data_IF_088823528250
#
_entry.id   IF_088823528250
#
_cell.length_a   1.000
_cell.length_b   1.000
_cell.length_c   1.000
_cell.angle_alpha   90.00
_cell.angle_beta   90.00
_cell.angle_gamma   90.00
#
_symmetry.space_group_name_H-M   'P 1'
#
loop_
_entity.id
_entity.type
_entity.pdbx_description
1 polymer ?
#
# COMPACT_ATOMS: atom_id res chain seq x y z
N UNK A 1 13.20 -18.78 -9.54
CA UNK A 1 12.59 -17.38 -10.18
C UNK A 1 11.48 -17.22 -10.43
N UNK A 2 10.51 -16.57 -9.97
CA UNK A 2 9.16 -16.24 -10.46
C UNK A 2 9.74 -14.58 -10.74
N UNK A 3 9.43 -14.73 -12.03
CA UNK A 3 9.95 -12.82 -12.57
C UNK A 3 9.16 -12.13 -12.28
N UNK A 4 9.98 -11.10 -11.20
CA UNK A 4 9.12 -9.80 -10.85
C UNK A 4 8.20 -9.26 -12.24
N UNK A 5 7.05 -9.18 -12.03
CA UNK A 5 6.21 -7.99 -12.76
C UNK A 5 6.90 -6.75 -13.00
N UNK A 6 7.12 -5.94 -14.40
CA UNK A 6 7.53 -5.00 -14.75
C UNK A 6 6.51 -4.09 -15.61
N UNK A 7 6.20 -2.66 -15.53
CA UNK A 7 5.61 -2.24 -16.92
C UNK A 7 6.06 -2.28 -17.55
N UNK A 8 4.74 -2.12 -18.96
CA UNK A 8 5.43 -1.83 -20.09
C UNK A 8 5.27 -0.22 -20.17
N UNK A 9 6.10 0.15 -21.07
CA UNK A 9 5.83 1.92 -21.33
C UNK A 9 4.51 2.29 -21.42
N UNK A 10 4.27 1.50 -22.73
CA UNK A 10 2.67 2.07 -22.89
C UNK A 10 1.34 1.98 -21.98
N UNK A 11 1.32 0.69 -21.49
CA UNK A 11 0.66 1.10 -20.10
C UNK A 11 0.82 2.27 -18.85
N UNK A 12 2.26 2.38 -18.76
CA UNK A 12 2.48 3.27 -17.81
C UNK A 12 1.77 4.78 -18.42
N UNK A 13 1.90 4.92 -19.42
CA UNK A 13 1.70 6.98 -20.26
C UNK A 13 0.62 6.39 -20.24
N UNK A 14 -0.86 5.64 -20.38
CA UNK A 14 -2.09 5.54 -20.41
C UNK A 14 -2.15 5.53 -18.42
N UNK A 15 -1.76 5.01 -17.69
CA UNK A 15 -1.94 5.30 -16.07
C UNK A 15 -1.78 6.68 -16.10
N UNK A 16 -0.59 7.40 -16.45
CA UNK A 16 -0.03 8.75 -15.72
C UNK A 16 -0.97 9.20 -16.78
N UNK A 17 -1.64 9.16 -17.55
CA UNK A 17 -2.49 10.16 -18.04
C UNK A 17 -3.72 9.95 -17.73
N UNK A 18 -4.57 8.86 -17.21
CA UNK A 18 -5.52 8.59 -16.23
C UNK A 18 -5.16 9.43 -14.89
N UNK A 19 -4.56 9.10 -14.21
CA UNK A 19 -4.05 10.05 -12.94
C UNK A 19 -3.95 11.50 -13.40
N UNK A 20 -3.75 12.30 -14.49
CA UNK A 20 -3.59 13.62 -14.48
C UNK A 20 -5.27 13.95 -14.75
N UNK A 21 -5.87 13.62 -15.33
CA UNK A 21 -7.85 13.83 -15.77
C UNK A 21 -8.13 12.88 -15.00
N UNK A 22 -7.74 12.56 -13.75
CA UNK A 22 -8.43 12.56 -12.50
C UNK A 22 -8.15 13.76 -11.89
N UNK A 23 -7.43 14.70 -12.04
CA UNK A 23 -7.02 15.93 -11.06
C UNK A 23 -8.07 17.23 -11.53
N UNK A 24 -8.68 16.78 -12.30
CA UNK A 24 -9.60 18.03 -13.38
C UNK A 24 -10.54 18.18 -12.67
N UNK A 25 -10.99 19.19 -12.71
CA UNK A 25 -12.27 20.15 -11.98
C UNK A 25 -13.36 19.70 -12.97
N UNK A 26 -13.06 19.51 -14.27
CA UNK A 26 -13.86 19.59 -15.18
C UNK A 26 -14.97 17.81 -14.60
N UNK A 27 -16.38 18.09 -14.64
CA UNK A 27 -17.34 16.90 -14.18
C UNK A 27 -17.33 15.87 -15.87
N UNK A 28 -16.96 16.39 -16.82
CA UNK A 28 -17.23 15.82 -17.96
C UNK A 28 -15.66 14.83 -18.24
N UNK A 29 -14.62 15.03 -17.66
CA UNK A 29 -13.20 14.23 -17.68
C UNK A 29 -13.90 13.42 -16.72
N UNK A 30 -14.17 13.78 -15.45
CA UNK A 30 -14.44 12.91 -14.47
C UNK A 30 -15.49 11.81 -14.62
N UNK A 31 -16.19 12.40 -15.34
CA UNK A 31 -17.01 11.05 -16.05
C UNK A 31 -16.34 10.07 -16.81
N UNK A 32 -15.63 10.71 -17.65
CA UNK A 32 -14.84 10.07 -18.78
C UNK A 32 -13.85 8.63 -17.84
N UNK A 33 -12.84 9.59 -16.61
CA UNK A 33 -12.06 9.23 -16.12
C UNK A 33 -12.90 8.01 -15.31
N UNK A 34 -14.08 7.70 -14.52
CA UNK A 34 -14.53 6.73 -13.90
C UNK A 34 -14.96 5.75 -15.25
N UNK A 35 -15.29 5.87 -16.11
CA UNK A 35 -15.86 4.59 -17.24
C UNK A 35 -14.37 4.54 -17.44
N UNK A 36 -13.11 4.56 -17.50
CA UNK A 36 -11.81 4.22 -17.99
C UNK A 36 -11.67 3.57 -16.88
N UNK A 37 -11.61 3.64 -15.99
CA UNK A 37 -10.99 3.59 -14.15
C UNK A 37 -11.89 2.07 -14.03
N UNK A 38 -13.15 1.66 -14.66
CA UNK A 38 -14.07 0.58 -14.19
C UNK A 38 -13.62 -0.32 -15.80
N UNK A 39 -13.05 0.12 -16.65
CA UNK A 39 -12.49 -0.23 -18.10
C UNK A 39 -11.29 -0.99 -17.04
N UNK A 40 -10.47 -0.45 -17.02
CA UNK A 40 -8.77 -1.08 -16.67
C UNK A 40 -8.84 -1.87 -15.42
N UNK A 41 -9.64 -1.71 -14.32
CA UNK A 41 -9.97 -2.80 -13.64
C UNK A 41 -10.53 -4.17 -14.02
N UNK A 42 -10.63 -4.21 -14.79
CA UNK A 42 -10.74 -5.75 -15.85
C UNK A 42 -9.68 -6.26 -15.92
N UNK A 43 -8.71 -5.25 -15.84
CA UNK A 43 -6.92 -5.83 -16.30
C UNK A 43 -6.38 -6.86 -14.90
N UNK A 44 -5.93 -7.64 -14.88
CA UNK A 44 -5.42 -8.39 -13.74
C UNK A 44 -3.99 -6.69 -13.34
N UNK A 45 -3.26 -6.46 -13.96
CA UNK A 45 -2.11 -6.16 -14.01
C UNK A 45 -2.22 -4.41 -13.53
N UNK A 46 -3.49 -4.05 -13.48
CA UNK A 46 -3.73 -2.84 -13.72
C UNK A 46 -3.22 -2.23 -11.86
N UNK A 47 -3.56 -2.58 -11.20
CA UNK A 47 -2.91 -2.63 -9.36
C UNK A 47 -1.59 -2.63 -9.89
N UNK A 48 -1.01 -3.52 -10.07
CA UNK A 48 0.03 -3.70 -9.87
C UNK A 48 1.22 -2.34 -10.88
N UNK A 49 0.75 -1.82 -11.82
CA UNK A 49 0.84 -0.39 -12.43
C UNK A 49 -0.01 0.92 -11.33
N UNK A 50 -0.52 0.57 -10.42
CA UNK A 50 -0.89 1.87 -9.40
C UNK A 50 0.11 1.70 -8.39
N UNK A 51 0.73 0.72 -7.72
CA UNK A 51 1.59 0.31 -6.56
C UNK A 51 3.07 0.96 -7.26
N UNK A 52 3.17 1.05 -8.35
CA UNK A 52 4.73 0.67 -9.22
C UNK A 52 4.71 2.38 -9.25
N UNK A 53 4.00 3.48 -9.71
CA UNK A 53 4.01 4.61 -9.90
C UNK A 53 3.81 5.46 -8.42
N UNK A 54 3.30 4.69 -7.17
CA UNK A 54 3.34 5.22 -5.99
C UNK A 54 4.58 5.05 -5.69
N UNK A 55 5.33 3.48 -5.68
CA UNK A 55 6.70 3.35 -4.84
C UNK A 55 7.83 3.45 -5.48
N UNK A 56 7.85 3.50 -7.02
CA UNK A 56 8.88 3.39 -7.87
C UNK A 56 9.29 4.50 -8.95
N UNK A 57 8.01 4.99 -9.54
CA UNK A 57 8.10 6.05 -10.58
C UNK A 57 8.40 7.68 -9.75
N UNK A 58 9.60 7.64 -8.76
CA UNK A 58 10.14 8.75 -8.04
C UNK A 58 10.24 9.79 -9.23
N UNK A 59 10.44 9.91 -10.53
CA UNK A 59 10.16 10.97 -11.10
C UNK A 59 8.74 11.92 -11.75
N UNK A 60 8.09 11.13 -11.10
CA UNK A 60 6.32 11.74 -10.97
C UNK A 60 6.15 12.16 -9.55
N UNK A 61 5.48 13.62 -9.61
CA UNK A 61 5.25 14.67 -8.41
C UNK A 61 4.40 13.76 -7.44
N UNK A 62 4.71 14.09 -5.90
CA UNK A 62 4.33 13.16 -4.62
C UNK A 62 2.71 13.29 -4.68
N UNK A 63 1.16 13.83 -5.59
CA UNK A 63 0.18 14.23 -5.57
C UNK A 63 -0.21 13.25 -6.35
N UNK A 64 0.43 13.09 -7.47
CA UNK A 64 0.37 11.92 -8.94
C UNK A 64 0.48 10.64 -8.03
N UNK A 65 1.41 9.90 -7.74
CA UNK A 65 2.32 9.45 -6.58
C UNK A 65 0.82 9.03 -5.68
N UNK A 66 0.97 9.74 -4.79
CA UNK A 66 -0.49 9.38 -3.73
C UNK A 66 -1.63 9.10 -4.27
N UNK A 67 -2.07 10.27 -5.57
CA UNK A 67 -3.28 9.38 -5.91
C UNK A 67 -3.45 8.56 -6.10
N UNK A 68 -2.65 7.40 -7.26
CA UNK A 68 -2.17 6.36 -7.76
C UNK A 68 -2.96 5.01 -6.28
N UNK A 69 -2.04 5.47 -5.40
CA UNK A 69 -2.30 4.38 -4.16
C UNK A 69 -3.40 4.63 -3.50
N UNK A 70 -4.05 5.56 -3.44
CA UNK A 70 -5.29 5.99 -3.37
C UNK A 70 -6.77 5.20 -4.28
N UNK A 71 -6.36 5.15 -5.02
CA UNK A 71 -6.87 4.93 -6.22
C UNK A 71 -6.96 2.55 -5.87
N UNK A 72 -5.74 2.61 -5.72
CA UNK A 72 -4.82 1.40 -5.10
C UNK A 72 -6.16 0.88 -4.22
N UNK A 73 -6.06 1.51 -3.13
CA UNK A 73 -6.38 1.60 -1.31
C UNK A 73 -8.09 1.05 -1.98
N UNK A 74 -8.93 1.78 -2.54
CA UNK A 74 -10.35 1.54 -3.14
C UNK A 74 -10.54 0.40 -3.93
N UNK A 75 -9.36 -0.05 -4.46
CA UNK A 75 -9.78 -1.48 -5.18
C UNK A 75 -9.60 -2.43 -4.12
N UNK A 76 -8.59 -2.33 -3.47
CA UNK A 76 -8.22 -2.86 -2.33
C UNK A 76 -9.67 -3.32 -1.17
N UNK A 77 -9.83 -1.96 -1.01
CA UNK A 77 -11.15 -2.67 0.02
C UNK A 77 -12.52 -2.73 -0.56
N UNK A 78 -12.47 -2.34 -2.11
CA UNK A 78 -13.84 -3.11 -2.75
C UNK A 78 -13.49 -4.93 -3.15
N UNK A 79 -12.34 -5.36 -3.88
CA UNK A 79 -12.06 -6.61 -4.29
C UNK A 79 -11.13 -7.00 -4.01
N UNK A 80 -10.10 -7.20 -2.88
CA UNK A 80 -8.80 -7.52 -2.61
C UNK A 80 -9.02 -9.09 -2.95
N UNK A 81 -9.67 -10.13 -2.38
CA UNK A 81 -10.27 -11.16 -2.80
C UNK A 81 -10.17 -11.91 -3.90
N UNK A 82 -10.32 -11.19 -5.22
CA UNK A 82 -10.62 -11.24 -6.63
C UNK A 82 -9.20 -10.82 -7.27
N UNK A 83 -7.96 -10.52 -6.51
CA UNK A 83 -6.77 -10.16 -7.13
C UNK A 83 -6.04 -11.18 -7.22
N UNK A 84 -5.48 -11.54 -8.71
CA UNK A 84 -4.89 -12.92 -8.55
C UNK A 84 -3.36 -12.84 -7.17
N UNK A 85 -2.80 -13.91 -7.33
CA UNK A 85 -2.28 -14.10 -6.17
C UNK A 85 -0.68 -13.14 -6.03
N UNK A 86 -0.62 -13.40 -7.22
CA UNK A 86 0.83 -12.39 -8.21
C UNK A 86 0.59 -11.18 -7.53
N UNK A 87 -0.54 -10.80 -8.21
CA UNK A 87 -1.04 -9.22 -7.80
C UNK A 87 -0.96 -8.74 -6.51
N UNK A 88 -1.48 -9.50 -5.67
CA UNK A 88 -1.70 -9.33 -3.88
C UNK A 88 0.07 -9.71 -3.32
N UNK A 89 0.77 -10.33 -3.79
CA UNK A 89 2.03 -10.49 -3.53
C UNK A 89 3.32 -9.28 -3.91
N UNK A 90 2.86 -9.12 -5.21
CA UNK A 90 3.91 -7.90 -5.30
C UNK A 90 3.35 -6.53 -5.08
N UNK A 91 2.13 -6.40 -4.60
CA UNK A 91 1.66 -5.09 -3.78
C UNK A 91 1.95 -4.90 -2.48
N UNK A 92 2.32 -6.43 -2.12
CA UNK A 92 2.61 -6.26 -0.43
C UNK A 92 3.70 -5.89 -0.52
N UNK A 93 4.99 -6.47 -0.92
CA UNK A 93 6.43 -6.39 -1.29
C UNK A 93 6.40 -4.92 -1.39
N UNK A 94 5.67 -4.52 -2.24
CA UNK A 94 6.09 -3.10 -3.11
C UNK A 94 5.92 -2.08 -1.61
N UNK A 95 4.52 -2.13 -1.29
CA UNK A 95 4.44 -1.26 0.52
C UNK A 95 5.72 -1.48 1.45
N UNK A 96 5.99 -3.27 1.44
CA UNK A 96 6.40 -3.01 2.66
C UNK A 96 7.85 -2.18 2.40
N UNK A 97 8.77 -2.46 0.98
CA UNK A 97 9.51 -1.62 0.37
C UNK A 97 9.90 -0.09 0.74
N UNK A 98 8.45 -0.12 0.81
CA UNK A 98 8.38 1.94 1.07
C UNK A 98 7.64 2.74 2.29
N UNK A 99 7.65 1.80 2.85
CA UNK A 99 7.09 2.07 4.14
C UNK A 99 8.28 3.12 4.75
N UNK A 100 9.33 3.73 4.65
CA UNK A 100 10.48 4.81 4.52
C UNK A 100 10.81 5.33 3.71
N UNK A 101 9.45 5.74 2.23
CA UNK A 101 9.83 6.89 1.47
C UNK A 101 10.10 7.94 2.59
N UNK A 102 10.58 9.04 1.85
CA UNK A 102 11.28 9.99 2.48
C UNK A 102 10.36 11.10 2.50
N UNK A 103 9.11 10.62 1.40
CA UNK A 103 8.25 11.80 1.24
C UNK A 103 7.05 11.33 2.07
N UNK A 104 6.67 12.22 3.53
CA UNK A 104 5.21 11.99 4.44
C UNK A 104 4.31 11.75 3.64
N UNK A 105 4.04 12.05 2.62
CA UNK A 105 2.93 12.12 1.86
C UNK A 105 2.67 10.83 1.64
N UNK A 106 3.47 9.97 0.59
CA UNK A 106 3.99 8.63 0.25
C UNK A 106 4.15 7.50 1.49
N UNK A 107 4.63 8.12 2.44
CA UNK A 107 4.40 6.82 3.73
C UNK A 107 3.00 6.78 4.30
N UNK A 108 2.25 8.21 4.11
CA UNK A 108 0.95 8.11 4.67
C UNK A 108 -0.23 7.16 3.61
N UNK A 109 0.00 7.10 2.43
CA UNK A 109 -0.39 6.26 1.61
C UNK A 109 -0.08 4.94 1.57
N UNK A 110 1.21 4.80 1.73
CA UNK A 110 1.25 3.36 1.80
C UNK A 110 0.86 2.79 3.19
N UNK A 111 0.83 3.06 4.32
CA UNK A 111 0.35 3.38 5.54
C UNK A 111 -0.94 2.96 5.25
N UNK A 112 -1.34 3.35 4.45
CA UNK A 112 -3.34 3.65 4.54
C UNK A 112 -3.34 2.27 3.88
N UNK A 113 -2.43 1.60 2.66
CA UNK A 113 -2.83 0.29 1.80
C UNK A 113 -2.55 -0.49 2.73
N UNK A 114 -1.24 -0.70 3.43
CA UNK A 114 -0.88 -1.75 4.61
C UNK A 114 -2.17 -2.06 5.16
N UNK A 115 -2.81 -0.56 6.19
CA UNK A 115 -3.66 -1.20 6.95
C UNK A 115 -4.92 -1.70 6.40
N UNK A 116 -5.13 -1.17 5.38
CA UNK A 116 -6.44 -1.45 4.06
C UNK A 116 -6.28 -3.33 4.08
N UNK A 117 -5.02 -3.83 3.74
CA UNK A 117 -4.82 -4.58 2.69
C UNK A 117 -5.00 -5.69 4.51
N UNK A 118 -3.82 -5.41 6.03
CA UNK A 118 -4.33 -6.23 6.72
C UNK A 118 -5.57 -6.23 7.44
N UNK A 119 -6.59 -5.44 7.05
CA UNK A 119 -7.70 -5.76 7.78
C UNK A 119 -8.44 -5.95 7.03
N UNK A 120 -8.16 -6.53 5.29
CA UNK A 120 -9.52 -7.15 4.37
C UNK A 120 -9.18 -8.40 4.44
N UNK A 121 -7.52 -8.84 4.89
CA UNK A 121 -6.91 -9.94 4.78
C UNK A 121 -7.26 -11.04 6.41
N UNK A 122 -6.51 -11.86 6.09
CA UNK A 122 -5.87 -12.55 7.63
C UNK A 122 -4.46 -11.90 7.81
N UNK A 123 -3.96 -11.24 9.03
CA UNK A 123 -2.93 -11.24 8.99
C UNK A 123 -2.22 -12.23 9.07
N UNK A 124 -2.20 -13.42 9.29
CA UNK A 124 -1.78 -15.17 8.82
C UNK A 124 -1.39 -15.07 7.41
N UNK A 125 -2.49 -14.27 6.35
CA UNK A 125 -2.18 -13.88 5.12
C UNK A 125 -1.01 -13.39 4.27
N UNK A 126 -0.03 -12.47 5.74
CA UNK A 126 0.87 -11.64 4.93
C UNK A 126 1.97 -11.72 6.47
N UNK A 127 2.37 -13.18 6.59
CA UNK A 127 3.20 -13.20 7.36
C UNK A 127 4.94 -12.33 7.93
N UNK A 128 4.99 -11.47 6.88
CA UNK A 128 6.01 -10.60 6.72
C UNK A 128 6.10 -9.04 6.90
N UNK A 129 4.72 -9.38 7.32
CA UNK A 129 4.22 -7.30 7.72
C UNK A 129 4.52 -7.06 9.31
N UNK A 130 4.63 -8.20 10.19
CA UNK A 130 5.09 -8.02 11.60
C UNK A 130 6.34 -8.00 11.89
N UNK A 131 7.17 -8.97 11.10
CA UNK A 131 8.48 -8.99 11.08
C UNK A 131 9.06 -7.49 10.65
N UNK A 132 8.51 -7.08 9.30
CA UNK A 132 9.62 -5.87 8.86
C UNK A 132 8.75 -4.80 9.65
N UNK A 133 7.58 -4.53 10.28
CA UNK A 133 7.28 -3.26 11.18
C UNK A 133 8.00 -3.32 12.52
N UNK A 134 8.40 -4.86 12.83
CA UNK A 134 9.43 -4.49 14.09
C UNK A 134 10.64 -4.14 13.50
N UNK A 135 11.04 -4.75 12.63
CA UNK A 135 12.62 -4.24 12.06
C UNK A 135 12.88 -2.67 11.89
N UNK A 136 11.80 -2.11 11.33
CA UNK A 136 11.36 -0.41 11.32
C UNK A 136 11.16 0.39 12.59
N UNK A 137 10.74 -0.50 13.42
CA UNK A 137 10.67 0.16 14.80
C UNK A 137 12.00 -0.36 15.70
N UNK A 138 13.64 -0.81 15.45
CA UNK A 138 14.33 -0.76 15.69
C UNK A 138 15.62 0.27 14.65
N UNK A 139 15.14 0.51 13.79
CA UNK A 139 15.80 1.38 13.03
C UNK A 139 16.11 2.55 13.49
N UNK A 140 17.25 3.28 13.02
CA UNK A 140 17.46 4.65 13.31
C UNK A 140 17.14 5.83 12.42
N UNK A 141 16.57 4.80 11.50
CA UNK A 141 16.07 5.96 10.28
C UNK A 141 14.54 6.94 10.78
N UNK A 142 14.71 8.18 11.15
CA UNK A 142 14.13 9.36 11.45
C UNK A 142 12.76 9.14 10.89
N UNK A 143 12.68 8.77 9.20
CA UNK A 143 11.27 8.69 8.55
C UNK A 143 10.61 7.64 9.27
N UNK A 144 11.06 6.78 9.95
CA UNK A 144 10.25 5.65 10.63
C UNK A 144 9.94 6.15 12.05
N UNK A 145 10.10 7.19 12.54
CA UNK A 145 9.41 7.85 13.67
C UNK A 145 7.45 8.39 12.80
N UNK A 146 7.21 8.19 12.24
CA UNK A 146 5.95 8.07 11.55
C UNK A 146 5.28 7.14 10.80
N UNK A 147 5.84 5.69 11.50
CA UNK A 147 5.07 4.91 11.63
C UNK A 147 3.94 4.37 12.47
N UNK A 148 3.65 5.07 13.90
CA UNK A 148 2.83 5.27 14.85
C UNK A 148 1.23 5.24 14.30
N UNK A 149 1.21 6.06 13.22
CA UNK A 149 -0.22 5.96 12.42
C UNK A 149 -0.47 4.52 11.94
N UNK A 150 0.26 3.79 11.14
CA UNK A 150 0.19 2.68 10.86
C UNK A 150 -0.07 1.78 11.47
N UNK A 151 0.93 1.35 12.41
CA UNK A 151 1.20 0.45 13.26
C UNK A 151 -0.15 0.80 14.35
N UNK A 152 -0.55 1.80 14.73
CA UNK A 152 -1.59 1.56 15.79
C UNK A 152 -3.14 0.88 15.46
N UNK A 153 -3.83 0.75 14.35
CA UNK A 153 -4.72 0.61 13.65
C UNK A 153 -4.42 -1.21 13.93
N UNK A 154 -3.25 -1.88 13.09
CA UNK A 154 -2.63 -3.07 13.43
C UNK A 154 -2.63 -3.66 14.95
N UNK A 155 -1.81 -3.16 15.41
CA UNK A 155 -1.40 -3.21 17.03
C UNK A 155 -3.19 -3.46 17.68
N UNK A 156 -3.49 -2.89 17.73
CA UNK A 156 -5.30 -2.63 18.25
C UNK A 156 -5.51 -4.32 17.35
N UNK A 157 -5.16 -4.75 16.22
CA UNK A 157 -6.01 -5.67 15.52
C UNK A 157 -5.13 -6.66 16.63
N UNK A 158 -4.20 -6.98 16.48
CA UNK A 158 -3.23 -7.98 16.66
C UNK A 158 -3.13 -7.88 18.46
N UNK A 159 -3.25 -7.08 19.45
CA UNK A 159 -3.77 -7.16 20.26
C UNK A 159 -4.61 -7.67 21.20
N UNK A 160 -5.84 -7.53 20.51
CA UNK A 160 -7.36 -8.09 20.60
C UNK A 160 -7.19 -9.24 19.69
N UNK A 161 -6.70 -9.85 19.39
CA UNK A 161 -6.83 -11.46 18.42
C UNK A 161 -6.75 -12.39 19.21
N UNK A 162 -7.50 -12.93 19.26
CA UNK A 162 -8.45 -14.63 19.64
C UNK A 162 -6.84 -15.82 19.36
N UNK A 163 -5.93 -15.56 18.28
CA UNK A 163 -4.53 -16.58 18.49
C UNK A 163 -3.72 -15.91 19.33
N UNK A 164 -2.91 -16.93 19.96
CA UNK A 164 -1.69 -16.39 20.69
C UNK A 164 -0.77 -15.74 20.16
N UNK A 165 -0.30 -16.49 19.18
CA UNK A 165 0.86 -16.28 18.39
C UNK A 165 0.62 -14.74 17.54
N UNK A 166 -0.46 -14.00 17.12
CA UNK A 166 -0.81 -12.57 16.52
C UNK A 166 -0.61 -12.04 17.74
N UNK A 167 -1.23 -11.90 18.89
CA UNK A 167 -1.16 -10.99 19.85
C UNK A 167 0.12 -10.89 20.42
N UNK A 168 0.44 -12.23 20.85
CA UNK A 168 2.12 -12.04 21.34
C UNK A 168 2.93 -11.03 20.54
N UNK A 169 2.79 -11.28 19.02
CA UNK A 169 3.76 -9.82 18.33
C UNK A 169 3.54 -8.80 18.51
N UNK A 170 1.89 -8.75 18.90
CA UNK A 170 1.04 -7.17 19.26
C UNK A 170 1.84 -6.39 20.42
N UNK A 171 2.19 -7.17 21.35
CA UNK A 171 2.28 -7.41 22.97
C UNK A 171 4.18 -6.86 22.66
N UNK A 172 5.06 -7.71 22.05
CA UNK A 172 6.76 -7.60 22.02
C UNK A 172 6.53 -6.15 20.76
N UNK A 173 5.72 -5.88 19.85
CA UNK A 173 5.88 -4.25 19.25
C UNK A 173 5.32 -3.56 19.91
N UNK A 174 4.47 -3.77 20.62
CA UNK A 174 4.25 -2.42 21.73
C UNK A 174 4.99 -2.28 22.63
N UNK A 175 6.03 -2.98 23.63
CA UNK A 175 7.01 -2.83 24.18
C UNK A 175 8.51 -2.45 23.25
N UNK A 176 8.64 -2.45 22.15
CA UNK A 176 9.50 -2.32 20.87
C UNK A 176 9.30 -0.88 21.30
N UNK A 177 8.06 0.11 20.84
CA UNK A 177 7.55 1.55 20.72
C UNK A 177 7.93 1.75 22.21
N UNK A 178 7.70 1.26 23.31
CA UNK A 178 7.76 2.23 25.20
C UNK A 178 9.61 1.63 25.08
N UNK A 179 10.02 1.28 24.64
CA UNK A 179 11.61 1.01 25.07
C UNK A 179 12.32 2.08 23.87
N UNK A 180 12.03 2.27 22.76
CA UNK A 180 12.66 3.37 21.97
C UNK A 180 12.62 5.22 22.09
N UNK A 181 12.15 5.22 23.44
CA UNK A 181 12.12 6.78 23.77
C UNK A 181 13.82 7.28 24.46
#
# INVERSE_FOLDING_TARGET
>A
MKMAWQPQEEGLIQILQLLKESQSPDNLIQRAVQHKLEQLNTHPDFNNYLIFVLTKLTSEDEPTRSLSGLILKNNVRARFYEFPPGVSEFIKQECLSAIGDPSPLIRATVGILITTIASKGDLKSWPELLPTLNDMLDSQDYNVCELLPVLLPILKETLFHHDWEIKESGILALGAIAEGE
#
